data_IF_662573280809
#
_entry.id   IF_662573280809
#
_cell.length_a   1.000
_cell.length_b   1.000
_cell.length_c   1.000
_cell.angle_alpha   90.00
_cell.angle_beta   90.00
_cell.angle_gamma   90.00
#
_symmetry.space_group_name_H-M   'P 1'
#
loop_
_entity.id
_entity.type
_entity.pdbx_description
1 polymer ?
#
# COMPACT_ATOMS: atom_id res chain seq x y z
N UNK A 1 -7.59 6.16 21.04
CA UNK A 1 -7.08 5.22 20.33
C UNK A 1 -5.45 5.15 19.67
N UNK A 2 -4.39 5.00 20.05
CA UNK A 2 -3.69 5.23 19.38
C UNK A 2 -3.81 4.04 18.29
N UNK A 3 -3.73 3.90 16.96
CA UNK A 3 -3.86 3.04 15.50
C UNK A 3 -2.16 3.65 15.63
N UNK A 4 -2.19 2.24 15.56
CA UNK A 4 -0.48 1.85 15.18
C UNK A 4 -0.01 1.86 13.73
N UNK A 5 1.01 2.03 13.23
CA UNK A 5 1.35 1.78 11.78
C UNK A 5 1.46 0.48 11.56
N UNK A 6 2.44 -0.16 12.47
CA UNK A 6 2.66 -1.35 12.50
C UNK A 6 2.12 -2.31 14.08
N UNK A 7 1.26 -3.35 13.81
CA UNK A 7 1.64 -4.20 14.85
C UNK A 7 1.86 -5.61 14.96
N UNK A 8 2.93 -5.60 14.43
CA UNK A 8 3.58 -6.85 14.37
C UNK A 8 5.03 -6.30 13.28
N UNK A 9 6.18 -6.62 14.30
CA UNK A 9 7.47 -6.55 13.57
C UNK A 9 8.97 -7.88 13.96
N UNK A 10 9.01 -7.84 12.86
CA UNK A 10 10.09 -9.13 12.44
C UNK A 10 11.55 -8.80 12.27
N UNK A 11 12.46 -9.12 13.09
CA UNK A 11 13.27 -8.87 13.05
C UNK A 11 15.04 -9.96 12.61
N UNK A 12 15.69 -9.81 11.25
CA UNK A 12 16.71 -10.59 11.48
C UNK A 12 17.94 -9.47 11.14
N UNK A 13 19.39 -10.46 11.49
CA UNK A 13 20.80 -10.30 11.43
C UNK A 13 20.38 -8.50 12.23
N UNK A 14 19.98 -8.72 13.35
CA UNK A 14 20.42 -7.14 14.03
C UNK A 14 21.52 -7.67 15.41
N UNK A 15 22.21 -6.65 15.86
CA UNK A 15 23.02 -7.06 16.56
C UNK A 15 22.45 -6.46 18.01
N UNK A 16 22.87 -7.02 18.88
CA UNK A 16 22.45 -6.84 20.39
C UNK A 16 22.37 -5.30 20.49
N UNK A 17 23.43 -4.94 19.95
CA UNK A 17 22.99 -3.03 20.16
C UNK A 17 21.77 -2.52 19.05
N UNK A 18 21.38 -2.55 18.53
CA UNK A 18 20.41 -2.73 17.57
C UNK A 18 19.53 -2.87 17.70
N UNK A 19 19.28 -4.12 18.63
CA UNK A 19 18.00 -4.80 19.00
C UNK A 19 17.69 -3.71 20.36
N UNK A 20 18.75 -3.63 20.90
CA UNK A 20 18.52 -3.03 22.31
C UNK A 20 17.99 -2.02 22.06
N UNK A 21 18.88 -0.97 20.90
CA UNK A 21 18.46 0.66 20.60
C UNK A 21 16.66 0.44 19.96
N UNK A 22 16.25 -0.28 19.49
CA UNK A 22 14.70 -0.87 19.12
C UNK A 22 13.87 -0.94 19.97
N UNK A 23 14.10 -1.94 21.24
CA UNK A 23 13.46 -1.48 22.45
C UNK A 23 13.23 -0.68 23.07
N UNK A 24 14.59 -0.05 23.12
CA UNK A 24 14.33 1.26 23.78
C UNK A 24 13.48 2.70 23.35
N UNK A 25 13.63 2.31 21.45
CA UNK A 25 12.97 3.28 20.76
C UNK A 25 11.29 3.15 21.01
N UNK A 26 11.27 1.93 21.05
CA UNK A 26 9.62 1.36 21.61
C UNK A 26 9.01 2.28 22.78
N UNK A 27 9.72 1.64 23.79
CA UNK A 27 9.82 2.11 25.37
C UNK A 27 9.52 3.97 25.39
N UNK A 28 10.19 4.24 24.92
CA UNK A 28 10.54 6.04 24.36
C UNK A 28 9.29 6.49 23.71
N UNK A 29 8.94 5.72 22.50
CA UNK A 29 7.38 6.22 22.32
C UNK A 29 5.97 5.79 23.37
N UNK A 30 6.30 4.91 24.51
CA UNK A 30 5.62 4.43 25.10
C UNK A 30 4.12 3.45 24.48
N UNK A 31 5.08 2.33 23.54
CA UNK A 31 4.21 1.68 23.17
C UNK A 31 4.50 -0.10 23.40
N UNK A 32 3.72 -0.32 24.35
CA UNK A 32 3.48 -1.75 24.96
C UNK A 32 3.97 -2.52 23.71
N UNK A 33 4.79 -3.62 24.34
CA UNK A 33 5.97 -4.45 23.72
C UNK A 33 5.34 -6.25 23.96
N UNK A 34 5.21 -6.98 23.30
CA UNK A 34 5.07 -8.56 23.53
C UNK A 34 6.28 -9.40 22.53
N UNK A 35 6.66 -9.77 23.34
CA UNK A 35 7.66 -10.94 22.24
C UNK A 35 7.11 -11.70 21.76
N UNK A 36 7.28 -12.19 20.54
CA UNK A 36 6.67 -13.45 19.81
C UNK A 36 7.46 -14.98 20.07
N UNK A 37 6.99 -15.55 20.90
CA UNK A 37 8.18 -17.03 21.06
C UNK A 37 8.14 -18.47 20.86
N UNK A 38 6.48 -18.62 20.42
CA UNK A 38 6.40 -19.81 19.81
C UNK A 38 5.84 -19.57 17.93
N UNK A 39 6.17 -20.87 17.68
CA UNK A 39 6.02 -20.81 16.05
C UNK A 39 4.63 -20.73 15.27
N UNK A 40 3.84 -22.01 16.47
CA UNK A 40 2.24 -22.46 15.88
C UNK A 40 1.26 -20.90 15.95
N UNK A 41 1.31 -20.07 17.05
CA UNK A 41 -0.35 -19.56 17.51
C UNK A 41 0.98 -18.00 17.27
N UNK A 42 -0.30 -17.37 16.57
CA UNK A 42 -0.08 -15.27 16.87
C UNK A 42 -0.52 -15.06 18.92
N UNK A 43 0.45 -14.09 19.16
CA UNK A 43 0.08 -13.67 20.64
C UNK A 43 -0.83 -12.95 21.03
N UNK A 44 -1.70 -13.84 21.86
CA UNK A 44 -2.77 -12.52 22.15
C UNK A 44 -2.33 -10.93 22.61
N UNK A 45 -2.41 -10.17 22.09
CA UNK A 45 -2.32 -8.71 22.21
C UNK A 45 -3.15 -8.05 22.13
N UNK A 46 -2.91 -6.85 23.07
CA UNK A 46 -4.31 -5.52 23.13
C UNK A 46 -3.99 -4.59 22.47
N UNK A 47 -5.48 -3.73 21.88
CA UNK A 47 -5.44 -2.89 20.99
C UNK A 47 -4.19 -1.57 21.11
N UNK A 48 -2.97 -1.51 20.80
CA UNK A 48 -1.89 -0.43 20.79
C UNK A 48 -0.93 -1.30 21.15
N UNK A 49 -1.36 -2.77 21.67
CA UNK A 49 0.25 -3.86 21.75
C UNK A 49 0.89 -4.12 20.16
N UNK A 50 2.72 -3.68 20.06
CA UNK A 50 3.37 -4.70 19.56
C UNK A 50 3.78 -5.24 19.67
N UNK A 51 3.74 -6.65 18.84
CA UNK A 51 4.17 -8.45 18.80
C UNK A 51 5.63 -7.93 18.57
N UNK A 52 6.70 -8.11 18.76
CA UNK A 52 7.92 -8.61 17.88
C UNK A 52 8.42 -9.95 17.99
N UNK A 53 8.91 -10.31 16.74
CA UNK A 53 9.66 -11.47 16.69
C UNK A 53 10.68 -11.55 16.15
N UNK A 54 11.64 -12.20 16.83
CA UNK A 54 13.29 -12.21 16.82
C UNK A 54 13.68 -12.85 15.26
N UNK A 55 12.97 -13.69 14.93
CA UNK A 55 13.31 -14.10 13.34
C UNK A 55 12.46 -14.36 12.76
N UNK A 56 12.47 -14.07 11.26
CA UNK A 56 11.35 -14.77 10.41
C UNK A 56 11.36 -15.78 9.60
N UNK A 57 10.15 -16.46 9.21
CA UNK A 57 9.95 -17.45 8.71
C UNK A 57 8.39 -17.44 7.82
N UNK A 58 8.39 -18.10 6.76
CA UNK A 58 7.32 -17.92 6.08
C UNK A 58 5.88 -18.00 6.38
N UNK A 59 6.10 -18.95 7.18
CA UNK A 59 4.42 -19.45 8.59
C UNK A 59 4.26 -18.56 9.29
N UNK A 60 5.69 -18.41 9.95
CA UNK A 60 5.39 -16.84 10.87
C UNK A 60 4.51 -15.57 10.67
N UNK A 61 5.17 -15.20 8.98
CA UNK A 61 4.79 -14.13 8.23
C UNK A 61 3.37 -14.52 7.86
N UNK A 62 3.23 -15.34 6.92
CA UNK A 62 1.28 -16.09 7.08
C UNK A 62 0.48 -16.17 8.52
N UNK A 63 1.27 -16.58 9.20
CA UNK A 63 -0.05 -16.28 11.12
C UNK A 63 -0.10 -14.99 11.24
N UNK A 64 0.92 -14.04 11.02
CA UNK A 64 0.38 -12.35 11.38
C UNK A 64 -0.74 -11.97 10.48
N UNK A 65 -0.26 -12.25 9.10
CA UNK A 65 -1.53 -11.81 7.53
C UNK A 65 -2.76 -12.35 8.24
N UNK A 66 -3.06 -13.79 8.67
CA UNK A 66 -4.01 -14.13 8.87
C UNK A 66 -4.64 -13.73 9.95
N UNK A 67 -4.10 -13.20 11.16
CA UNK A 67 -4.56 -12.45 12.20
C UNK A 67 -4.58 -11.14 11.93
N UNK A 68 -4.48 -10.72 10.29
CA UNK A 68 -5.11 -9.41 10.01
C UNK A 68 -4.24 -8.23 10.53
N UNK A 69 -2.79 -8.64 11.26
CA UNK A 69 -1.90 -7.94 11.50
C UNK A 69 -1.04 -6.93 10.17
N UNK A 70 -0.14 -6.59 10.65
CA UNK A 70 0.81 -5.33 9.46
C UNK A 70 2.23 -5.54 10.09
N UNK A 71 2.46 -6.36 8.95
CA UNK A 71 3.94 -6.60 9.63
C UNK A 71 4.98 -5.70 8.93
N UNK A 72 5.83 -5.32 9.43
CA UNK A 72 7.58 -4.76 9.17
C UNK A 72 8.51 -5.94 9.26
N UNK A 73 9.44 -5.98 8.05
CA UNK A 73 10.69 -6.75 8.63
C UNK A 73 11.54 -5.69 8.52
N UNK A 74 12.35 -5.77 9.99
CA UNK A 74 13.50 -5.15 10.20
C UNK A 74 14.68 -5.94 10.27
N UNK A 75 15.64 -5.27 9.20
CA UNK A 75 17.08 -6.70 9.10
C UNK A 75 17.78 -6.12 8.08
N UNK A 76 18.89 -7.45 7.78
CA UNK A 76 19.95 -7.69 6.88
C UNK A 76 19.13 -9.11 6.34
N UNK A 77 18.81 -9.34 5.27
CA UNK A 77 18.35 -10.29 4.37
C UNK A 77 18.76 -10.22 3.05
N UNK A 78 18.80 -11.97 2.17
CA UNK A 78 18.78 -12.37 1.56
C UNK A 78 18.13 -11.49 0.63
N UNK A 79 17.98 -10.97 -0.61
CA UNK A 79 17.52 -10.52 -1.91
C UNK A 79 16.31 -12.21 -2.37
N UNK A 80 17.62 -13.26 -2.32
CA UNK A 80 16.47 -14.32 -2.51
C UNK A 80 15.26 -14.63 -1.56
N UNK A 81 15.38 -14.63 -0.38
CA UNK A 81 14.48 -15.03 0.26
C UNK A 81 13.17 -13.80 0.74
N UNK A 82 14.00 -12.55 0.44
CA UNK A 82 13.32 -10.94 0.66
C UNK A 82 11.61 -11.62 -0.29
N UNK A 83 12.73 -11.79 -1.59
CA UNK A 83 11.51 -12.29 -2.88
C UNK A 83 10.32 -13.02 -2.33
N UNK A 84 10.30 -14.19 -1.52
CA UNK A 84 9.79 -15.44 -1.17
C UNK A 84 8.97 -14.59 -0.05
N UNK A 85 9.08 -13.76 1.18
CA UNK A 85 8.48 -13.20 1.78
C UNK A 85 7.60 -12.07 1.21
N UNK A 86 8.08 -11.21 0.13
CA UNK A 86 7.25 -10.78 -0.54
C UNK A 86 6.14 -11.22 -1.53
N UNK A 87 6.10 -12.39 -2.07
CA UNK A 87 5.36 -13.36 -2.11
C UNK A 87 4.20 -13.88 -1.74
N UNK A 88 4.76 -13.95 -0.16
CA UNK A 88 3.61 -14.41 1.00
C UNK A 88 3.21 -12.62 1.49
N UNK A 89 3.46 -11.69 0.81
CA UNK A 89 2.37 -10.58 1.62
C UNK A 89 2.96 -9.26 2.44
N UNK A 90 4.59 -9.62 2.64
CA UNK A 90 5.54 -8.63 3.30
C UNK A 90 5.11 -7.62 2.46
N UNK A 91 4.71 -6.40 3.12
CA UNK A 91 4.43 -5.32 2.54
C UNK A 91 5.62 -3.92 2.44
N UNK A 92 6.65 -4.00 3.65
CA UNK A 92 7.24 -3.12 4.48
C UNK A 92 8.76 -4.00 4.86
N UNK A 93 9.01 -3.23 4.45
CA UNK A 93 11.25 -4.26 4.86
C UNK A 93 11.68 -2.62 5.05
N UNK A 94 12.83 -2.86 6.42
CA UNK A 94 13.47 -1.64 6.53
C UNK A 94 14.55 -2.48 6.89
N UNK A 95 15.55 -2.43 5.29
CA UNK A 95 17.04 -2.71 5.65
C UNK A 95 18.32 -1.77 6.32
N UNK A 96 18.90 -2.64 6.74
CA UNK A 96 19.83 -2.47 8.26
C UNK A 96 21.57 -2.20 7.49
N UNK A 97 21.28 -2.53 5.74
CA UNK A 97 22.53 -2.20 5.08
C UNK A 97 22.69 -0.88 4.65
N UNK A 98 21.38 -0.11 4.36
CA UNK A 98 21.52 1.04 3.85
C UNK A 98 20.34 2.28 4.55
N UNK A 99 19.67 1.53 5.87
CA UNK A 99 18.74 2.30 6.86
C UNK A 99 19.39 2.10 8.31
N UNK A 100 18.97 3.24 8.91
CA UNK A 100 19.77 2.79 10.89
C UNK A 100 18.05 2.16 11.26
N UNK A 101 18.53 1.61 12.46
CA UNK A 101 17.03 1.19 13.09
C UNK A 101 16.49 2.92 13.56
N UNK A 102 16.75 3.54 13.40
CA UNK A 102 15.92 4.61 14.48
C UNK A 102 15.12 5.21 12.51
N UNK A 103 15.28 4.96 11.50
CA UNK A 103 14.68 5.08 10.40
C UNK A 103 13.30 4.52 10.50
N UNK A 104 13.26 3.40 11.61
CA UNK A 104 11.78 2.60 11.62
C UNK A 104 10.48 4.00 11.90
N UNK A 105 9.67 4.15 11.11
CA UNK A 105 8.42 4.45 11.29
C UNK A 105 6.87 3.85 12.06
N UNK A 106 7.35 4.71 13.39
CA UNK A 106 6.64 4.32 14.05
C UNK A 106 5.33 5.39 14.36
N UNK A 107 5.29 6.38 14.03
CA UNK A 107 4.14 7.44 14.11
C UNK A 107 3.18 7.17 12.97
N UNK A 108 1.88 7.20 13.62
CA UNK A 108 0.83 6.84 12.81
C UNK A 108 0.67 7.98 11.98
N UNK A 109 0.66 8.18 10.37
CA UNK A 109 0.23 9.74 9.38
C UNK A 109 -0.83 10.13 9.57
N UNK A 110 -1.12 11.19 9.70
CA UNK A 110 -2.44 12.04 10.32
C UNK A 110 -3.58 11.56 8.50
N UNK A 111 -4.83 10.41 8.83
CA UNK A 111 -5.25 10.42 7.63
C UNK A 111 -6.17 11.75 7.59
N UNK A 112 -6.71 11.94 6.05
CA UNK A 112 -7.12 12.80 5.77
C UNK A 112 -9.01 12.29 5.24
N UNK A 113 -9.90 12.95 6.69
CA UNK A 113 -11.22 12.47 6.54
C UNK A 113 -11.59 12.62 5.17
N UNK A 114 -12.18 11.46 5.06
CA UNK A 114 -13.25 10.95 3.42
C UNK A 114 -12.68 10.90 2.25
N UNK A 115 -11.24 10.35 2.61
CA UNK A 115 -10.36 9.73 1.29
C UNK A 115 -10.59 8.48 1.22
N UNK A 116 -11.59 8.13 0.81
CA UNK A 116 -12.10 6.57 1.32
C UNK A 116 -11.88 5.95 -0.94
N UNK A 117 -11.35 4.81 -0.30
CA UNK A 117 -10.99 4.10 -2.08
C UNK A 117 -11.19 2.89 -2.03
N UNK A 118 -11.47 2.11 -3.51
CA UNK A 118 -12.22 0.81 -3.30
C UNK A 118 -11.06 0.34 -4.43
N UNK A 119 -10.20 -1.34 -4.06
CA UNK A 119 -9.88 -2.00 -4.74
C UNK A 119 -11.05 -3.27 -5.37
N UNK A 120 -11.64 -2.66 -6.46
CA UNK A 120 -12.09 -4.18 -7.06
C UNK A 120 -11.86 -5.22 -7.89
N UNK A 121 -11.68 -6.75 -6.94
CA UNK A 121 -11.04 -7.41 -7.97
C UNK A 121 -10.84 -9.11 -6.70
N UNK A 122 -10.56 -10.12 -7.41
CA UNK A 122 -10.16 -11.06 -5.95
C UNK A 122 -9.46 -10.99 -5.23
N UNK A 123 -7.89 -10.42 -5.80
CA UNK A 123 -6.68 -11.13 -5.27
C UNK A 123 -6.56 -10.27 -4.19
N UNK A 124 -6.21 -10.98 -2.88
CA UNK A 124 -6.32 -9.99 -1.66
C UNK A 124 -4.70 -9.55 -1.45
N UNK A 125 -4.02 -10.25 -2.28
CA UNK A 125 -2.11 -9.06 -2.17
C UNK A 125 -2.06 -8.15 -2.50
N UNK A 126 -2.92 -8.20 -3.94
CA UNK A 126 -2.80 -6.83 -4.72
C UNK A 126 -3.91 -5.64 -3.98
N UNK A 127 -5.23 -6.16 -3.49
CA UNK A 127 -5.26 -5.25 -2.39
C UNK A 127 -4.84 -4.88 -1.31
N UNK A 128 -3.91 -5.14 -0.44
CA UNK A 128 -2.96 -4.99 0.66
C UNK A 128 -1.81 -4.15 0.28
N UNK A 129 -1.35 -4.36 -0.94
CA UNK A 129 -0.27 -3.80 -1.59
C UNK A 129 -0.44 -2.41 -2.04
N UNK A 130 -1.48 -2.16 -2.59
CA UNK A 130 -2.50 -0.72 -2.74
C UNK A 130 -2.99 -0.33 -1.77
N UNK A 131 -3.66 -0.96 -0.78
CA UNK A 131 -3.69 -0.06 0.77
C UNK A 131 -2.51 0.15 1.62
N UNK A 132 -1.37 -0.38 1.70
CA UNK A 132 -0.32 -0.24 2.22
C UNK A 132 -0.23 1.09 1.61
N UNK A 133 0.20 1.43 0.81
CA UNK A 133 0.63 2.53 -0.24
C UNK A 133 -0.40 3.40 -0.11
N UNK A 134 -1.50 3.76 -0.46
CA UNK A 134 -2.90 4.41 -0.20
C UNK A 134 -3.21 4.83 1.51
N UNK A 135 -2.42 3.94 2.05
CA UNK A 135 -2.77 4.74 3.74
C UNK A 135 -2.38 5.60 4.07
N UNK A 136 -0.53 5.46 3.40
CA UNK A 136 0.36 6.51 3.27
C UNK A 136 0.04 7.86 3.31
N UNK A 137 -0.84 7.89 1.70
CA UNK A 137 -1.50 9.14 1.17
C UNK A 137 -2.49 9.86 2.03
N UNK A 138 -3.01 8.99 3.29
CA UNK A 138 -3.79 9.52 3.94
C UNK A 138 -5.24 8.98 3.38
N UNK A 139 -5.44 7.77 2.86
CA UNK A 139 -6.54 6.93 2.13
C UNK A 139 -7.02 6.30 3.10
N UNK A 140 -8.68 5.50 3.15
CA UNK A 140 -8.95 4.56 3.85
C UNK A 140 -8.76 3.42 2.42
N UNK A 141 -8.89 2.18 2.62
CA UNK A 141 -9.13 1.69 1.17
C UNK A 141 -9.71 0.08 1.93
N UNK A 142 -11.14 -0.42 0.69
CA UNK A 142 -11.88 -1.32 1.42
C UNK A 142 -11.20 -2.32 -0.11
N UNK A 143 -11.81 -3.50 0.04
CA UNK A 143 -11.88 -4.43 -0.52
C UNK A 143 -13.62 -4.81 -1.28
N UNK A 144 -13.67 -4.99 -2.58
CA UNK A 144 -14.48 -5.39 -3.22
C UNK A 144 -14.12 -6.66 -4.02
N UNK A 145 -13.66 -7.95 -3.04
CA UNK A 145 -13.63 -9.56 -4.18
C UNK A 145 -14.52 -10.10 -5.22
N UNK A 146 -15.94 -9.17 -4.81
CA UNK A 146 -16.87 -9.95 -5.56
C UNK A 146 -18.01 -8.79 -5.97
N UNK A 147 -18.16 -8.78 -7.26
CA UNK A 147 -18.95 -7.75 -8.08
C UNK A 147 -20.43 -7.63 -7.85
N UNK A 148 -20.97 -8.55 -6.95
CA UNK A 148 -22.00 -8.30 -6.58
C UNK A 148 -22.08 -7.51 -5.00
N UNK A 149 -21.12 -7.26 -4.57
CA UNK A 149 -21.40 -6.67 -3.39
C UNK A 149 -21.10 -4.91 -3.36
N UNK A 150 -20.51 -4.61 -5.15
CA UNK A 150 -19.72 -3.70 -5.23
C UNK A 150 -21.12 -2.02 -5.19
N UNK A 151 -22.08 -2.85 -5.43
CA UNK A 151 -23.13 -1.28 -5.29
C UNK A 151 -23.35 -1.38 -3.85
N UNK A 152 -23.42 -2.07 -2.86
CA UNK A 152 -23.26 -1.82 -1.39
C UNK A 152 -22.36 -0.91 -0.95
N UNK A 153 -21.11 -1.58 -1.25
CA UNK A 153 -19.69 -1.28 -0.78
C UNK A 153 -19.48 0.59 -1.13
N UNK A 154 -19.83 0.25 -2.67
CA UNK A 154 -20.02 2.11 -3.04
C UNK A 154 -20.85 3.28 -2.55
N UNK A 155 -22.08 2.66 -1.73
CA UNK A 155 -23.17 3.17 -0.68
C UNK A 155 -22.45 3.52 0.58
N UNK A 156 -21.89 2.07 0.98
CA UNK A 156 -21.19 2.76 2.60
C UNK A 156 -20.17 3.83 2.53
N UNK A 157 -19.15 3.07 1.65
CA UNK A 157 -17.48 3.73 2.01
C UNK A 157 -18.01 5.28 1.23
N UNK A 158 -18.70 5.41 0.01
CA UNK A 158 -18.52 6.42 -0.81
C UNK A 158 -17.29 7.09 -1.32
N UNK A 159 -16.83 5.61 -2.21
CA UNK A 159 -15.36 6.35 -2.17
C UNK A 159 -15.00 7.66 -3.43
N UNK A 160 -14.00 8.31 -3.29
CA UNK A 160 -13.75 9.23 -4.12
C UNK A 160 -12.43 8.57 -5.61
N UNK A 161 -12.43 7.38 -5.02
CA UNK A 161 -11.29 6.16 -6.16
C UNK A 161 -11.55 4.99 -6.04
N UNK A 162 -11.92 4.24 -6.91
CA UNK A 162 -11.70 2.92 -7.86
C UNK A 162 -10.85 2.32 -8.27
N UNK A 163 -9.89 1.36 -8.00
CA UNK A 163 -9.00 0.56 -8.63
C UNK A 163 -9.56 -0.52 -9.15
N UNK A 164 -9.45 -1.08 -10.67
CA UNK A 164 -10.19 -1.94 -11.05
C UNK A 164 -9.17 -3.03 -11.81
N UNK A 165 -9.34 -4.53 -10.90
CA UNK A 165 -8.34 -5.45 -11.93
C UNK A 165 -8.89 -6.10 -12.51
N UNK A 166 -8.48 -5.30 -13.76
CA UNK A 166 -9.69 -6.23 -15.04
C UNK A 166 -8.44 -7.60 -15.73
N UNK A 167 -7.47 -7.52 -14.75
CA UNK A 167 -6.32 -8.62 -15.40
C UNK A 167 -7.79 -10.13 -14.79
N UNK A 168 -8.00 -9.86 -14.01
CA UNK A 168 -8.72 -11.32 -13.09
C UNK A 168 -10.56 -11.10 -13.16
N UNK A 169 -10.81 -10.28 -13.59
CA UNK A 169 -12.22 -9.95 -13.98
C UNK A 169 -12.82 -9.85 -14.93
N UNK A 170 -14.24 -10.27 -15.10
CA UNK A 170 -14.49 -10.53 -16.26
C UNK A 170 -14.92 -8.60 -16.89
N UNK A 171 -14.58 -8.48 -18.10
CA UNK A 171 -14.59 -7.34 -18.25
C UNK A 171 -16.22 -7.00 -18.89
N UNK A 172 -17.16 -7.55 -19.61
CA UNK A 172 -18.18 -6.88 -19.43
C UNK A 172 -18.96 -7.15 -18.80
N UNK A 173 -19.36 -7.80 -17.42
CA UNK A 173 -19.84 -8.24 -16.28
C UNK A 173 -19.80 -6.69 -15.78
N UNK A 174 -18.04 -6.49 -15.45
CA UNK A 174 -17.61 -5.47 -14.40
C UNK A 174 -18.16 -4.04 -15.18
N UNK A 175 -17.82 -4.11 -16.16
CA UNK A 175 -18.69 -2.64 -17.58
C UNK A 175 -20.00 -2.48 -16.98
N UNK A 176 -20.60 -3.45 -17.34
CA UNK A 176 -22.65 -3.72 -16.47
C UNK A 176 -22.26 -3.28 -14.93
N UNK A 177 -21.68 -3.53 -14.12
CA UNK A 177 -21.80 -3.36 -12.64
C UNK A 177 -21.57 -1.65 -12.34
N UNK A 178 -19.99 -1.17 -13.16
CA UNK A 178 -19.79 0.07 -12.84
C UNK A 178 -20.73 0.83 -13.31
N UNK A 179 -21.53 0.91 -14.85
CA UNK A 179 -22.66 1.48 -15.28
C UNK A 179 -23.69 1.49 -14.37
N UNK A 180 -24.03 0.34 -13.81
CA UNK A 180 -25.36 0.46 -13.30
C UNK A 180 -24.76 0.98 -11.29
N UNK A 181 -23.85 1.48 -11.44
CA UNK A 181 -23.59 2.12 -9.47
C UNK A 181 -24.43 3.00 -9.20
N UNK A 182 -24.64 3.47 -8.09
CA UNK A 182 -25.65 4.84 -8.24
C UNK A 182 -24.82 6.17 -8.71
N UNK A 183 -25.65 6.99 -9.27
CA UNK A 183 -25.27 7.95 -9.90
C UNK A 183 -24.97 9.31 -8.80
N UNK A 184 -24.06 9.93 -9.13
CA UNK A 184 -23.18 11.06 -8.27
C UNK A 184 -22.69 12.27 -9.20
N UNK A 185 -22.82 13.36 -8.21
CA UNK A 185 -22.81 14.77 -9.11
C UNK A 185 -21.21 14.34 -9.90
N UNK A 186 -20.24 13.93 -9.11
CA UNK A 186 -18.80 12.98 -9.79
C UNK A 186 -18.36 12.14 -9.68
N UNK A 187 -18.79 10.90 -10.80
CA UNK A 187 -18.26 9.77 -10.80
C UNK A 187 -16.89 9.46 -9.95
N UNK A 188 -16.19 8.79 -9.06
CA UNK A 188 -15.12 8.78 -8.89
C UNK A 188 -14.14 7.92 -9.94
N UNK A 189 -12.86 8.71 -10.17
CA UNK A 189 -12.30 8.33 -10.99
C UNK A 189 -11.39 6.66 -10.57
N UNK A 190 -11.12 5.92 -11.80
CA UNK A 190 -11.13 5.00 -11.86
C UNK A 190 -9.92 4.46 -12.30
N UNK A 191 -8.69 3.84 -11.86
CA UNK A 191 -7.34 3.02 -12.26
C UNK A 191 -8.05 1.61 -12.45
N UNK A 192 -7.43 1.28 -13.87
CA UNK A 192 -7.73 0.40 -14.86
C UNK A 192 -6.01 -0.76 -14.28
N UNK A 193 -6.39 -1.53 -13.72
CA UNK A 193 -5.06 -2.68 -13.54
C UNK A 193 -5.93 -3.60 -14.53
N UNK A 194 -4.50 -4.03 -15.54
CA UNK A 194 -4.22 -4.79 -16.71
C UNK A 194 -2.60 -4.48 -17.62
N UNK A 195 -2.20 -5.57 -17.40
CA UNK A 195 -1.21 -5.77 -18.23
C UNK A 195 -1.35 -5.39 -20.51
N UNK A 196 -0.60 -4.45 -20.52
CA UNK A 196 -1.70 -4.32 -22.11
C UNK A 196 -0.33 -4.93 -23.03
N UNK A 197 0.29 -5.60 -22.07
CA UNK A 197 1.11 -6.77 -23.32
C UNK A 197 0.36 -7.83 -23.14
N UNK A 198 -0.62 -8.31 -22.73
CA UNK A 198 -1.19 -9.14 -22.92
C UNK A 198 -2.53 -9.83 -23.92
N UNK A 199 -2.82 -10.62 -24.54
CA UNK A 199 -3.85 -10.88 -25.29
C UNK A 199 -5.01 -10.34 -25.01
N UNK A 200 -5.92 -10.11 -26.13
CA UNK A 200 -7.14 -9.81 -25.92
C UNK A 200 -7.73 -8.47 -25.71
N UNK A 201 -6.15 -7.69 -25.00
CA UNK A 201 -6.48 -6.34 -25.07
C UNK A 201 -7.47 -5.71 -25.68
N UNK A 202 -7.36 -5.50 -27.12
CA UNK A 202 -8.31 -5.04 -28.13
C UNK A 202 -9.85 -5.39 -27.34
N UNK A 203 -10.08 -6.79 -27.39
CA UNK A 203 -11.23 -7.33 -26.79
C UNK A 203 -11.99 -6.55 -26.17
N UNK A 204 -11.27 -6.28 -24.79
CA UNK A 204 -11.26 -6.26 -23.32
C UNK A 204 -11.34 -4.46 -23.53
N UNK A 205 -10.96 -3.79 -24.55
CA UNK A 205 -10.98 -2.33 -24.80
C UNK A 205 -12.29 -1.70 -25.59
N UNK A 206 -12.84 -2.95 -26.00
CA UNK A 206 -13.78 -2.70 -27.21
C UNK A 206 -15.05 -3.28 -26.20
N UNK A 207 -14.95 -3.72 -25.17
CA UNK A 207 -16.19 -3.91 -24.46
C UNK A 207 -16.50 -2.86 -23.61
N UNK A 208 -15.79 -1.87 -23.26
CA UNK A 208 -16.30 -0.72 -22.60
C UNK A 208 -14.88 -0.18 -21.56
N UNK A 209 -14.34 -0.47 -20.96
CA UNK A 209 -12.90 -0.50 -20.42
C UNK A 209 -12.53 1.18 -20.31
N UNK A 210 -12.90 1.79 -21.81
CA UNK A 210 -12.46 2.92 -22.07
C UNK A 210 -13.25 4.44 -21.43
N UNK A 211 -14.56 3.90 -21.00
CA UNK A 211 -15.94 4.09 -20.71
C UNK A 211 -15.12 5.15 -18.96
N UNK A 212 -14.41 3.95 -18.55
CA UNK A 212 -13.99 4.35 -16.99
C UNK A 212 -12.43 4.98 -16.90
N UNK A 213 -11.48 4.52 -17.56
CA UNK A 213 -9.93 4.30 -17.50
C UNK A 213 -9.21 4.62 -18.77
N UNK A 214 -8.97 5.70 -19.03
CA UNK A 214 -8.06 6.39 -19.84
C UNK A 214 -6.73 5.89 -20.07
N UNK A 215 -6.28 5.25 -19.14
CA UNK A 215 -4.89 4.46 -19.29
C UNK A 215 -4.55 2.96 -18.61
N UNK A 216 -4.43 2.51 -19.04
CA UNK A 216 -4.06 0.82 -18.08
C UNK A 216 -2.84 0.91 -17.76
N UNK A 217 -2.44 0.35 -16.73
CA UNK A 217 -1.41 -0.28 -15.89
C UNK A 217 -0.92 -1.78 -15.76
N UNK A 218 0.03 -2.35 -16.19
CA UNK A 218 0.24 -3.19 -14.89
C UNK A 218 0.10 -3.21 -13.70
N UNK A 219 -0.05 -4.41 -12.96
CA UNK A 219 0.12 -4.15 -10.91
C UNK A 219 1.37 -3.67 -10.67
N UNK A 220 2.72 -4.01 -11.62
CA UNK A 220 4.06 -3.24 -11.54
C UNK A 220 4.13 -2.00 -11.09
N UNK A 221 3.60 -1.10 -12.39
CA UNK A 221 3.18 -0.18 -12.70
C UNK A 221 2.62 0.98 -11.96
N UNK A 222 1.43 0.36 -11.65
CA UNK A 222 0.34 0.99 -10.18
C UNK A 222 0.76 0.92 -8.72
N UNK A 223 1.97 0.00 -8.81
CA UNK A 223 2.79 0.16 -7.51
C UNK A 223 3.77 0.60 -7.50
N UNK A 224 4.88 0.79 -8.64
CA UNK A 224 5.67 2.23 -8.59
C UNK A 224 5.09 3.41 -7.91
N UNK A 225 4.18 3.66 -9.35
CA UNK A 225 3.12 4.74 -9.56
C UNK A 225 2.90 5.09 -7.68
N UNK A 226 2.16 4.32 -7.21
CA UNK A 226 1.83 4.63 -5.69
C UNK A 226 2.90 4.98 -4.96
N UNK A 227 4.00 4.27 -4.90
CA UNK A 227 5.77 5.11 -4.21
C UNK A 227 6.05 6.24 -4.58
N UNK A 228 5.76 6.60 -5.83
CA UNK A 228 6.06 7.54 -6.36
C UNK A 228 5.38 8.77 -5.92
N UNK A 229 4.22 8.55 -5.06
CA UNK A 229 3.11 9.51 -4.95
C UNK A 229 3.12 9.77 -3.58
N UNK A 230 3.86 9.28 -2.86
CA UNK A 230 3.67 9.35 -1.76
C UNK A 230 4.44 10.35 -0.89
N UNK A 231 5.32 11.13 -1.61
CA UNK A 231 5.96 12.34 -1.26
C UNK A 231 5.35 13.75 -2.23
N UNK A 232 4.41 14.64 -1.36
CA UNK A 232 4.59 16.33 -2.18
C UNK A 232 5.96 17.22 -2.59
N UNK A 233 6.79 16.64 -3.65
CA UNK A 233 7.89 17.05 -4.36
C UNK A 233 8.20 18.69 -4.86
N UNK A 234 8.79 19.19 -3.76
CA UNK A 234 9.19 21.13 -4.57
C UNK A 234 11.24 20.99 -4.16
N UNK A 235 12.01 20.94 -4.49
CA UNK A 235 13.32 21.43 -4.63
C UNK A 235 14.43 20.23 -4.49
N UNK A 236 15.88 20.47 -5.64
CA UNK A 236 16.35 19.68 -6.84
C UNK A 236 17.11 18.25 -6.39
N UNK A 237 17.31 17.31 -6.90
CA UNK A 237 18.25 15.88 -7.10
C UNK A 237 18.66 14.90 -7.73
N UNK A 238 19.20 14.66 -8.60
CA UNK A 238 19.38 13.33 -10.02
C UNK A 238 18.62 12.50 -9.26
N UNK A 239 17.50 11.95 -10.66
CA UNK A 239 17.59 10.89 -11.43
C UNK A 239 16.99 10.96 -12.70
N UNK A 240 17.25 11.43 -14.07
CA UNK A 240 16.36 11.43 -14.98
C UNK A 240 16.00 10.22 -15.58
N UNK A 241 14.75 9.78 -14.74
CA UNK A 241 14.13 8.40 -14.77
C UNK A 241 12.67 9.04 -15.35
N UNK A 242 11.94 8.13 -16.04
CA UNK A 242 10.51 8.25 -16.51
C UNK A 242 9.56 7.87 -15.61
N UNK A 243 9.49 8.29 -14.26
CA UNK A 243 8.60 8.42 -13.26
C UNK A 243 7.52 8.85 -13.41
N UNK A 244 6.04 7.70 -13.32
CA UNK A 244 4.82 8.54 -13.30
C UNK A 244 4.38 8.72 -11.62
N UNK A 245 3.74 9.70 -11.23
CA UNK A 245 3.00 9.66 -10.23
C UNK A 245 1.29 9.69 -10.16
N UNK A 246 0.34 9.20 -9.21
CA UNK A 246 -0.77 10.50 -9.30
C UNK A 246 -1.03 11.48 -8.75
N UNK A 247 -1.54 12.63 -9.48
CA UNK A 247 -2.11 13.56 -8.57
C UNK A 247 -3.42 13.29 -8.78
N UNK A 248 -3.88 13.95 -7.66
CA UNK A 248 -5.50 14.17 -7.38
C UNK A 248 -5.78 15.61 -7.84
N UNK A 249 -7.11 15.55 -8.29
CA UNK A 249 -7.20 17.20 -8.90
C UNK A 249 -8.96 17.55 -8.15
N UNK A 250 -8.37 18.01 -6.71
CA UNK A 250 -10.12 18.83 -6.24
C UNK A 250 -10.29 20.00 -6.78
N UNK A 251 -11.91 19.74 -7.44
CA UNK A 251 -12.32 21.07 -7.53
C UNK A 251 -12.88 22.24 -6.24
N UNK A 252 -13.81 21.29 -5.49
CA UNK A 252 -14.43 21.93 -4.17
C UNK A 252 -14.59 21.03 -3.22
N UNK A 253 -13.69 21.00 -1.92
CA UNK A 253 -14.37 19.56 -1.09
C UNK A 253 -13.07 18.94 -1.03
N UNK A 254 -12.87 17.99 0.32
CA UNK A 254 -12.20 16.33 0.63
C UNK A 254 -11.84 15.27 -0.32
N UNK A 255 -12.71 15.12 -1.56
CA UNK A 255 -12.84 14.22 -2.54
C UNK A 255 -12.29 14.69 -3.67
N UNK A 256 -11.37 13.87 -4.34
CA UNK A 256 -10.98 14.40 -5.68
C UNK A 256 -11.58 13.81 -6.51
N UNK A 257 -11.75 15.09 -7.84
CA UNK A 257 -13.23 15.07 -9.20
C UNK A 257 -12.36 14.50 -10.08
N UNK A 258 -10.73 14.28 -9.93
CA UNK A 258 -10.35 13.78 -11.57
C UNK A 258 -8.92 13.26 -10.98
N UNK A 259 -8.38 12.05 -11.53
CA UNK A 259 -6.85 11.93 -11.38
C UNK A 259 -5.84 12.47 -12.63
N UNK A 260 -4.79 12.70 -12.68
CA UNK A 260 -3.83 12.69 -13.32
C UNK A 260 -2.75 11.92 -13.15
N UNK A 261 -2.48 11.03 -13.92
CA UNK A 261 -0.71 10.47 -13.87
C UNK A 261 0.27 11.30 -14.84
N UNK A 262 1.05 12.22 -13.48
CA UNK A 262 1.93 12.84 -14.07
C UNK A 262 3.52 12.24 -14.47
N UNK A 263 3.39 12.31 -16.23
CA UNK A 263 4.95 11.60 -16.54
C UNK A 263 6.10 13.13 -16.19
N UNK A 264 7.18 12.73 -15.85
CA UNK A 264 8.45 13.63 -15.87
C UNK A 264 8.36 14.64 -15.16
N UNK A 265 7.93 14.59 -14.06
CA UNK A 265 8.24 16.05 -13.46
C UNK A 265 9.80 16.31 -13.47
N UNK A 266 10.07 17.60 -12.66
CA UNK A 266 11.18 17.50 -11.90
C UNK A 266 11.01 16.87 -10.44
N UNK A 267 11.69 16.17 -10.01
CA UNK A 267 11.98 15.55 -8.49
C UNK A 267 12.65 16.96 -8.20
N UNK A 268 12.01 16.94 -6.81
CA UNK A 268 12.15 18.08 -5.93
C UNK A 268 11.83 17.51 -4.63
N UNK A 269 11.97 18.77 -3.06
CA UNK A 269 11.77 18.22 -1.92
C UNK A 269 11.68 19.25 -1.13
N UNK A 270 10.24 19.69 -0.32
CA UNK A 270 9.66 20.50 0.31
C UNK A 270 8.56 20.57 1.53
N UNK A 271 9.14 19.90 2.67
CA UNK A 271 8.07 19.87 3.93
C UNK A 271 8.10 18.38 4.42
N UNK A 272 9.20 18.01 5.18
CA UNK A 272 9.96 16.87 5.92
C UNK A 272 8.67 16.59 7.02
N UNK A 273 7.62 15.65 6.07
CA UNK A 273 6.80 14.44 7.36
C UNK A 273 8.08 13.72 7.31
N UNK A 274 8.79 13.59 8.53
CA UNK A 274 10.19 12.39 8.88
C UNK A 274 9.37 10.99 8.86
N UNK A 275 8.33 10.76 9.09
CA UNK A 275 7.85 9.51 8.80
C UNK A 275 7.15 9.22 7.40
N UNK A 276 7.14 9.78 6.63
CA UNK A 276 6.62 9.61 5.60
C UNK A 276 7.81 9.06 4.68
N UNK A 277 9.18 9.79 4.95
CA UNK A 277 10.24 9.80 4.47
C UNK A 277 11.07 8.30 4.94
N UNK A 278 10.17 8.31 6.22
CA UNK A 278 10.86 6.69 6.52
C UNK A 278 9.86 5.38 6.13
N UNK A 279 8.80 5.97 5.84
CA UNK A 279 7.94 4.91 4.95
C UNK A 279 7.82 4.75 3.57
N UNK A 280 8.52 5.53 2.92
CA UNK A 280 9.42 5.74 0.96
C UNK A 280 10.08 4.60 1.57
N UNK A 281 11.21 4.86 2.46
CA UNK A 281 12.66 4.18 2.69
C UNK A 281 11.91 2.43 2.84
N UNK A 282 11.19 2.09 3.64
CA UNK A 282 10.34 0.71 3.96
C UNK A 282 9.72 0.30 2.73
N UNK A 283 9.46 1.24 1.63
CA UNK A 283 8.59 0.71 0.26
C UNK A 283 8.99 0.91 -0.90
N UNK A 284 10.23 1.31 -1.16
CA UNK A 284 11.50 1.42 -2.10
C UNK A 284 11.83 0.24 -2.40
N UNK A 285 12.36 -0.48 -1.28
CA UNK A 285 13.00 -1.91 -1.93
C UNK A 285 11.28 -2.82 -3.04
N UNK A 286 10.17 -2.42 -2.91
CA UNK A 286 9.72 -3.25 -3.62
C UNK A 286 9.84 -3.16 -4.84
N UNK A 287 10.35 -1.80 -5.55
CA UNK A 287 11.13 -1.67 -7.20
C UNK A 287 11.93 -3.04 -7.46
N UNK A 288 12.56 -3.41 -6.88
CA UNK A 288 13.56 -4.36 -7.10
C UNK A 288 12.91 -6.08 -7.01
N UNK A 289 11.87 -6.04 -7.22
CA UNK A 289 10.69 -7.21 -7.07
C UNK A 289 10.07 -7.05 -8.08
N UNK A 290 9.27 -5.92 -7.79
CA UNK A 290 8.33 -5.50 -9.13
C UNK A 290 9.00 -5.66 -10.19
#
# INVERSE_FOLDING_TARGET
MVSLLFDCIFLNGLSKKEEKLLFSLLDWKELSVQEWTSGERFPESVPGQIVVRKNIETDSLQTAIDWSKRPILIGRIETSFLRKLFQQGLNYFLDLQTSQVVDIPLENLTQKKGLNSIVIGPDPLLFQRIRAHLKILGWETFPCRELTTLTEKFKEYEPGLLFVDWERLNVKDTVERLRNLPQRATFPPVIGIRDVKRENLFQDLSAGIRDFCQELYSEKQILGILNNSIIDLEGEGYISENYKRIIFEFRTGVRPTGIRIEKNAQVRFLGSDLEKIKLKKTLDWMNEFL
#
